data_IF_776753221767
#
_entry.id   IF_776753221767
#
_cell.length_a   1.000
_cell.length_b   1.000
_cell.length_c   1.000
_cell.angle_alpha   90.00
_cell.angle_beta   90.00
_cell.angle_gamma   90.00
#
_symmetry.space_group_name_H-M   'P 1'
#
loop_
_entity.id
_entity.type
_entity.pdbx_description
1 polymer ?
#
# COMPACT_ATOMS: atom_id res chain seq x y z
N UNK A 1 34.24 17.97 -11.46
CA UNK A 1 33.32 18.08 -10.35
C UNK A 1 31.83 16.99 -10.33
N UNK A 2 31.89 15.98 -11.39
CA UNK A 2 31.38 15.19 -11.16
C UNK A 2 31.53 13.91 -10.21
N UNK A 3 32.77 14.10 -9.78
CA UNK A 3 33.05 13.23 -8.82
C UNK A 3 33.00 12.97 -7.42
N UNK A 4 32.63 14.79 -6.99
CA UNK A 4 32.24 14.96 -5.63
C UNK A 4 30.54 14.35 -5.24
N UNK A 5 29.70 14.85 -6.03
CA UNK A 5 28.48 13.90 -6.30
C UNK A 5 28.23 12.92 -5.51
N UNK A 6 28.97 11.86 -6.51
CA UNK A 6 29.01 10.30 -6.58
C UNK A 6 29.47 9.92 -4.74
N UNK A 7 30.26 10.73 -4.24
CA UNK A 7 30.63 9.91 -3.00
C UNK A 7 30.03 10.87 -2.02
N UNK A 8 28.92 11.64 -1.67
CA UNK A 8 27.97 12.35 -1.07
C UNK A 8 27.09 11.37 -1.25
N UNK A 9 26.79 10.51 -2.70
CA UNK A 9 25.65 9.89 -2.42
C UNK A 9 25.74 8.46 -1.58
N UNK A 10 26.68 7.88 -1.81
CA UNK A 10 27.61 6.56 -1.24
C UNK A 10 27.44 6.79 0.00
N UNK A 11 27.93 7.92 0.74
CA UNK A 11 27.75 7.81 2.46
C UNK A 11 26.70 8.62 2.86
N UNK A 12 25.51 8.92 1.93
CA UNK A 12 24.03 9.13 2.81
C UNK A 12 23.55 7.30 2.85
N UNK A 13 23.50 6.73 1.74
CA UNK A 13 23.18 5.12 1.62
C UNK A 13 23.87 4.77 2.55
N UNK A 14 25.53 4.42 3.00
CA UNK A 14 25.94 3.91 4.24
C UNK A 14 25.15 4.49 5.26
N UNK A 15 25.85 5.78 5.55
CA UNK A 15 24.51 6.00 6.84
C UNK A 15 23.19 5.51 7.21
N UNK A 16 22.46 5.35 6.15
CA UNK A 16 21.04 4.94 6.12
C UNK A 16 21.26 4.22 6.21
N UNK A 17 22.24 2.64 5.89
CA UNK A 17 22.04 1.32 6.38
C UNK A 17 22.74 1.04 7.63
N UNK A 18 23.27 2.21 7.96
CA UNK A 18 24.19 1.72 9.25
C UNK A 18 23.06 2.28 10.32
N UNK A 19 22.24 3.58 10.17
CA UNK A 19 20.84 3.55 11.07
C UNK A 19 19.72 2.51 11.27
N UNK A 20 19.84 1.83 9.49
CA UNK A 20 18.53 0.82 10.08
C UNK A 20 19.43 -0.52 10.59
N UNK A 21 20.50 -0.81 10.88
CA UNK A 21 21.01 -2.01 10.90
C UNK A 21 20.72 -1.26 12.89
N UNK A 22 21.54 -0.14 13.37
CA UNK A 22 21.66 -0.07 14.35
C UNK A 22 19.76 0.40 15.56
N UNK A 23 19.31 0.40 14.84
CA UNK A 23 17.98 0.25 15.27
C UNK A 23 17.28 -1.03 15.23
N UNK A 24 17.46 -2.05 14.24
CA UNK A 24 16.99 -3.39 14.54
C UNK A 24 18.03 -4.25 15.03
N UNK A 25 19.36 -3.82 15.42
CA UNK A 25 20.57 -4.35 16.79
C UNK A 25 19.58 -3.83 18.03
N UNK A 26 19.09 -2.49 18.14
CA UNK A 26 18.49 -2.35 19.15
C UNK A 26 16.83 -2.83 19.50
N UNK A 27 16.08 -3.52 18.86
CA UNK A 27 14.97 -4.23 19.07
C UNK A 27 15.57 -5.62 18.65
N UNK A 28 16.35 -6.30 18.68
CA UNK A 28 16.55 -7.41 19.03
C UNK A 28 16.98 -7.76 19.99
N UNK A 29 18.03 -6.88 20.93
CA UNK A 29 18.09 -6.45 22.31
C UNK A 29 16.83 -6.27 23.62
N UNK A 30 16.06 -4.97 22.79
CA UNK A 30 14.63 -5.20 23.16
C UNK A 30 13.62 -6.93 23.30
N UNK A 31 13.42 -6.97 22.46
CA UNK A 31 12.92 -8.50 22.32
C UNK A 31 13.74 -9.59 23.10
N UNK A 32 14.70 -9.48 23.38
CA UNK A 32 15.54 -10.41 24.30
C UNK A 32 15.31 -9.70 25.46
N UNK A 33 15.72 -8.91 25.87
CA UNK A 33 15.59 -8.62 27.37
C UNK A 33 13.82 -9.05 28.17
N UNK A 34 12.95 -8.75 26.85
CA UNK A 34 11.42 -9.20 27.37
C UNK A 34 11.21 -10.75 27.23
N UNK A 35 12.14 -11.54 27.08
CA UNK A 35 12.08 -12.90 27.18
C UNK A 35 13.02 -13.25 28.07
N UNK A 36 13.67 -12.46 29.07
CA UNK A 36 14.71 -13.05 30.18
C UNK A 36 13.55 -12.32 31.51
N UNK A 37 13.37 -11.34 31.87
CA UNK A 37 12.45 -10.49 32.91
C UNK A 37 11.66 -11.91 33.30
N UNK A 38 12.49 -12.70 34.61
CA UNK A 38 11.79 -13.54 35.07
C UNK A 38 10.44 -12.64 35.81
N UNK A 39 9.52 -13.42 35.33
CA UNK A 39 7.86 -13.33 36.42
C UNK A 39 8.09 -13.76 37.11
N UNK A 40 8.97 -13.08 38.64
CA UNK A 40 8.48 -13.41 40.16
C UNK A 40 7.16 -13.41 40.38
N UNK A 41 6.24 -14.04 40.10
CA UNK A 41 4.77 -14.70 40.64
C UNK A 41 4.61 -15.79 40.41
N UNK A 42 4.66 -16.43 40.98
CA UNK A 42 4.38 -17.72 41.50
C UNK A 42 2.82 -18.12 41.19
N UNK A 43 2.57 -19.62 40.94
CA UNK A 43 1.32 -20.24 40.71
C UNK A 43 0.76 -20.43 39.20
N UNK A 44 1.12 -20.78 38.69
CA UNK A 44 0.52 -22.36 38.20
C UNK A 44 1.25 -23.27 37.12
N UNK A 45 1.69 -24.52 37.28
CA UNK A 45 1.56 -25.50 36.81
C UNK A 45 0.64 -26.41 36.22
N UNK A 46 0.42 -25.85 34.78
CA UNK A 46 0.19 -26.52 33.93
C UNK A 46 0.42 -26.59 32.33
N UNK A 47 0.27 -27.34 31.38
CA UNK A 47 0.51 -27.72 29.94
C UNK A 47 0.79 -27.15 29.59
N UNK A 48 2.34 -27.59 28.47
CA UNK A 48 2.30 -28.31 27.52
C UNK A 48 3.84 -27.37 26.68
N UNK A 49 4.54 -28.94 27.21
CA UNK A 49 5.49 -29.25 26.34
C UNK A 49 5.08 -29.78 24.93
N UNK A 50 5.62 -28.99 23.79
CA UNK A 50 6.03 -30.06 22.51
C UNK A 50 7.10 -28.89 21.90
N UNK A 51 8.13 -29.66 22.09
CA UNK A 51 8.95 -30.17 21.07
C UNK A 51 8.66 -30.86 20.01
N UNK A 52 8.75 -30.62 18.77
CA UNK A 52 8.11 -30.84 17.48
C UNK A 52 9.82 -30.65 17.04
N UNK A 53 10.19 -32.15 16.51
CA UNK A 53 11.81 -32.56 15.75
C UNK A 53 11.30 -31.82 13.89
N UNK A 54 12.76 -31.37 14.02
CA UNK A 54 12.86 -31.34 12.11
C UNK A 54 13.24 -32.32 12.34
N UNK A 55 12.65 -33.18 10.78
CA UNK A 55 13.29 -34.16 10.19
C UNK A 55 14.26 -33.79 9.02
N UNK A 56 15.48 -33.84 9.38
CA UNK A 56 16.38 -34.11 7.95
C UNK A 56 16.51 -35.44 6.94
N UNK A 57 16.68 -35.21 5.80
CA UNK A 57 17.31 -36.40 5.01
C UNK A 57 16.40 -36.66 4.15
N UNK A 58 16.63 -37.11 2.62
CA UNK A 58 15.77 -37.52 1.38
C UNK A 58 16.17 -37.22 0.21
N UNK A 59 17.33 -37.46 -0.50
CA UNK A 59 17.45 -37.42 -1.97
C UNK A 59 16.70 -38.37 -2.88
N UNK A 60 16.52 -37.64 -3.72
CA UNK A 60 16.53 -39.20 -4.91
C UNK A 60 15.32 -39.16 -5.86
N UNK A 61 15.38 -38.34 -6.93
CA UNK A 61 15.25 -39.12 -8.56
C UNK A 61 13.91 -38.60 -9.54
N UNK A 62 14.43 -38.26 -10.66
CA UNK A 62 13.95 -39.24 -12.02
C UNK A 62 12.71 -38.28 -12.81
N UNK A 63 12.91 -37.72 -13.29
CA UNK A 63 12.81 -37.66 -15.30
C UNK A 63 11.12 -37.60 -15.44
N UNK A 64 11.52 -36.46 -16.52
CA UNK A 64 11.01 -36.33 -17.97
C UNK A 64 9.48 -36.58 -18.22
N UNK A 65 8.42 -35.59 -18.52
CA UNK A 65 8.17 -35.38 -20.08
C UNK A 65 7.45 -34.54 -20.45
N UNK A 66 7.80 -33.58 -21.44
CA UNK A 66 6.93 -33.36 -22.85
C UNK A 66 5.55 -32.72 -22.95
N UNK A 67 5.49 -32.01 -23.25
CA UNK A 67 4.62 -31.46 -24.69
C UNK A 67 3.41 -30.77 -24.82
N UNK A 68 3.26 -29.74 -25.50
CA UNK A 68 1.46 -29.35 -25.84
C UNK A 68 1.19 -28.53 -25.08
N UNK A 69 0.12 -27.29 -25.83
CA UNK A 69 -0.34 -26.36 -27.27
C UNK A 69 -0.35 -25.56 -27.23
N UNK A 70 0.20 -24.76 -28.05
CA UNK A 70 -0.08 -22.92 -28.18
C UNK A 70 -1.80 -23.35 -28.69
N UNK A 71 -2.63 -22.33 -28.58
CA UNK A 71 -4.08 -21.89 -29.10
C UNK A 71 -3.76 -19.78 -29.35
N UNK A 72 -3.68 -20.32 -31.11
CA UNK A 72 -3.67 -18.91 -31.65
C UNK A 72 -5.49 -18.81 -31.21
N UNK A 73 -5.31 -17.74 -30.97
CA UNK A 73 -6.93 -16.67 -31.10
C UNK A 73 -6.78 -15.41 -31.96
N UNK A 74 -7.82 -15.36 -33.00
CA UNK A 74 -8.08 -14.16 -34.19
C UNK A 74 -8.31 -12.68 -32.88
N UNK A 75 -8.51 -11.79 -33.72
CA UNK A 75 -8.75 -10.50 -33.53
C UNK A 75 -9.04 -9.91 -34.34
N UNK A 76 -10.39 -9.68 -34.61
CA UNK A 76 -11.51 -9.14 -35.75
C UNK A 76 -11.56 -8.09 -34.86
N UNK A 77 -11.78 -6.71 -35.73
CA UNK A 77 -11.41 -5.53 -35.92
C UNK A 77 -12.63 -4.52 -35.90
N UNK A 78 -13.40 -3.89 -34.64
CA UNK A 78 -14.13 -3.43 -35.05
C UNK A 78 -14.31 -1.66 -34.64
N UNK A 79 -14.08 -1.19 -35.58
CA UNK A 79 -13.94 0.71 -35.68
C UNK A 79 -15.07 1.04 -35.03
N UNK A 80 -15.87 1.59 -34.58
CA UNK A 80 -16.94 2.41 -34.02
C UNK A 80 -16.64 3.88 -33.95
N UNK A 81 -16.93 4.79 -34.31
CA UNK A 81 -17.00 6.17 -34.28
C UNK A 81 -17.96 7.04 -33.62
N UNK A 82 -18.04 7.34 -32.42
CA UNK A 82 -19.32 8.43 -31.76
C UNK A 82 -18.45 9.74 -31.49
N UNK A 83 -18.85 10.82 -32.20
CA UNK A 83 -18.99 12.06 -32.10
C UNK A 83 -19.99 12.46 -31.12
N UNK A 84 -19.95 13.46 -30.74
CA UNK A 84 -21.71 13.72 -29.93
C UNK A 84 -20.71 15.47 -29.04
N UNK A 85 -20.95 16.52 -29.72
CA UNK A 85 -21.16 17.92 -29.27
C UNK A 85 -22.47 18.14 -28.22
N UNK A 86 -22.49 18.61 -27.25
CA UNK A 86 -23.65 18.89 -26.75
C UNK A 86 -23.51 20.35 -26.13
N UNK A 87 -23.68 21.80 -27.05
CA UNK A 87 -23.87 23.28 -26.46
C UNK A 87 -25.04 23.31 -26.07
N UNK A 88 -25.67 23.93 -25.04
CA UNK A 88 -26.91 24.61 -24.27
C UNK A 88 -27.02 24.73 -22.85
N UNK A 89 -26.25 25.61 -22.18
CA UNK A 89 -27.52 26.63 -21.98
C UNK A 89 -28.75 26.31 -21.28
N UNK A 90 -28.55 26.51 -20.21
CA UNK A 90 -29.85 27.26 -19.73
C UNK A 90 -29.31 28.12 -18.03
N UNK A 91 -29.89 29.09 -18.46
CA UNK A 91 -29.91 29.92 -16.60
C UNK A 91 -31.56 29.95 -16.09
N UNK A 92 -31.16 29.48 -14.68
CA UNK A 92 -32.00 29.76 -13.89
C UNK A 92 -31.85 29.62 -12.53
N UNK A 93 -32.60 31.21 -12.13
CA UNK A 93 -32.45 31.95 -10.88
C UNK A 93 -33.18 31.18 -10.09
N UNK A 94 -32.86 31.05 -9.03
CA UNK A 94 -34.04 30.76 -7.89
C UNK A 94 -34.01 31.33 -5.99
N UNK A 95 -35.28 32.25 -6.12
CA UNK A 95 -35.40 33.15 -5.32
C UNK A 95 -35.24 32.29 -3.32
N UNK A 96 -35.03 33.64 -2.81
CA UNK A 96 -34.85 33.54 -1.47
C UNK A 96 -36.15 33.13 -0.81
N UNK A 97 -36.07 31.94 0.02
CA UNK A 97 -37.13 31.86 1.14
C UNK A 97 -36.26 31.12 2.29
N UNK A 98 -36.11 32.39 3.31
CA UNK A 98 -35.81 32.26 4.77
C UNK A 98 -37.40 31.86 5.33
N UNK A 99 -37.05 30.17 5.55
CA UNK A 99 -37.72 29.50 6.45
C UNK A 99 -37.12 28.91 7.75
N UNK A 100 -37.32 29.56 8.47
CA UNK A 100 -37.13 29.05 10.11
C UNK A 100 -38.16 27.76 10.25
N UNK A 101 -37.04 26.52 10.08
CA UNK A 101 -38.01 25.22 10.90
C UNK A 101 -36.51 24.64 11.84
N UNK A 102 -37.54 24.79 13.02
CA UNK A 102 -36.85 23.85 13.38
C UNK A 102 -37.55 22.08 13.50
N UNK A 103 -36.49 21.46 12.98
CA UNK A 103 -36.83 20.27 13.03
C UNK A 103 -35.38 19.60 13.48
N UNK A 104 -36.24 18.84 15.18
CA UNK A 104 -35.29 18.14 15.17
C UNK A 104 -34.61 17.13 14.62
N UNK A 105 -33.29 17.81 14.94
CA UNK A 105 -31.78 17.08 14.25
C UNK A 105 -31.96 15.63 15.06
N UNK A 106 -32.56 14.05 14.17
CA UNK A 106 -32.47 12.98 13.83
C UNK A 106 -31.36 13.18 12.97
N UNK A 107 -29.69 13.46 13.38
CA UNK A 107 -28.52 13.17 12.58
C UNK A 107 -28.55 11.57 12.20
N UNK A 108 -29.18 11.36 11.25
CA UNK A 108 -28.97 10.35 10.18
C UNK A 108 -28.09 10.11 9.59
N UNK A 109 -26.32 9.65 10.73
CA UNK A 109 -25.18 9.66 10.28
C UNK A 109 -24.79 8.67 8.70
N UNK A 110 -26.05 8.99 7.92
CA UNK A 110 -26.04 7.85 6.35
C UNK A 110 -24.93 8.06 5.73
N UNK A 111 -23.52 7.53 5.84
CA UNK A 111 -22.83 7.09 5.11
C UNK A 111 -22.20 8.01 3.46
N UNK A 112 -22.82 9.39 3.74
CA UNK A 112 -22.81 10.36 2.85
C UNK A 112 -20.90 10.58 2.57
N UNK A 113 -20.18 9.67 3.11
CA UNK A 113 -18.72 9.87 2.72
C UNK A 113 -18.27 8.68 2.02
N UNK A 114 -18.86 8.06 1.39
CA UNK A 114 -18.37 6.91 1.07
C UNK A 114 -18.09 7.68 -0.75
N UNK A 115 -18.59 8.62 -1.25
CA UNK A 115 -18.18 8.64 -2.28
C UNK A 115 -17.30 10.01 -2.82
N UNK A 116 -16.97 10.85 -1.37
CA UNK A 116 -15.95 11.80 -1.45
C UNK A 116 -14.45 10.61 -1.48
N UNK A 117 -14.70 9.98 -0.90
CA UNK A 117 -13.34 8.45 -0.80
C UNK A 117 -13.21 7.71 -2.53
N UNK A 118 -14.14 7.78 -2.87
CA UNK A 118 -14.06 7.01 -4.34
C UNK A 118 -13.50 8.39 -5.00
N UNK A 119 -13.75 9.52 -4.77
CA UNK A 119 -12.88 10.70 -5.51
C UNK A 119 -11.40 10.45 -5.03
N UNK A 120 -11.42 10.62 -3.84
CA UNK A 120 -9.61 9.84 -3.33
C UNK A 120 -8.95 8.48 -4.36
N UNK A 121 -9.44 7.92 -4.19
CA UNK A 121 -8.85 6.71 -4.37
C UNK A 121 -9.92 6.10 -5.43
N UNK A 122 -9.93 6.60 -7.25
CA UNK A 122 -10.49 6.39 -8.41
C UNK A 122 -9.91 5.30 -8.59
N UNK A 123 -11.32 3.65 -8.77
CA UNK A 123 -10.45 2.43 -9.09
C UNK A 123 -11.65 2.21 -10.12
N UNK A 124 -10.92 1.78 -11.31
CA UNK A 124 -11.64 0.85 -12.65
C UNK A 124 -12.41 -0.03 -12.10
N UNK A 125 -13.63 0.15 -12.18
CA UNK A 125 -14.66 -0.90 -12.34
C UNK A 125 -14.09 -2.30 -12.64
N UNK A 126 -13.52 -2.71 -13.60
CA UNK A 126 -13.15 -3.82 -13.83
C UNK A 126 -11.22 -4.78 -13.03
N UNK A 127 -10.94 -3.27 -12.46
CA UNK A 127 -9.93 -3.71 -11.71
C UNK A 127 -9.99 -5.30 -10.81
N UNK A 128 -8.47 -6.45 -11.01
CA UNK A 128 -8.66 -7.49 -10.13
C UNK A 128 -8.59 -7.42 -8.83
N UNK A 129 -9.10 -8.58 -8.38
CA UNK A 129 -9.18 -8.84 -6.86
C UNK A 129 -7.90 -7.90 -5.97
N UNK A 130 -6.91 -7.85 -6.34
CA UNK A 130 -5.73 -7.12 -5.68
C UNK A 130 -5.75 -5.78 -5.44
N UNK A 131 -6.06 -5.64 -6.71
CA UNK A 131 -6.19 -3.88 -6.59
C UNK A 131 -7.42 -3.23 -5.76
N UNK A 132 -8.47 -3.99 -5.55
CA UNK A 132 -9.67 -3.80 -5.19
C UNK A 132 -9.40 -4.18 -3.65
N UNK A 133 -8.68 -4.67 -2.88
CA UNK A 133 -8.60 -5.07 -1.63
C UNK A 133 -7.56 -4.09 -1.45
N UNK A 134 -6.45 -3.36 -2.46
CA UNK A 134 -5.48 -2.34 -2.33
C UNK A 134 -6.79 -0.74 -1.68
N UNK A 135 -7.36 -0.99 -2.85
CA UNK A 135 -8.36 0.56 -2.64
C UNK A 135 -9.21 0.33 -1.11
N UNK A 136 -9.56 -0.79 -0.97
CA UNK A 136 -10.35 -1.15 0.32
C UNK A 136 -9.25 -0.88 1.65
N UNK A 137 -8.19 -1.19 1.67
CA UNK A 137 -7.04 -0.87 2.42
C UNK A 137 -6.76 0.58 2.67
N UNK A 138 -6.37 1.09 1.56
CA UNK A 138 -6.12 2.58 1.06
C UNK A 138 -7.28 3.65 1.84
N UNK A 139 -8.27 3.15 1.59
CA UNK A 139 -9.90 3.90 2.30
C UNK A 139 -9.28 4.42 3.39
N UNK A 140 -8.93 2.38 4.43
CA UNK A 140 -8.93 2.55 5.80
C UNK A 140 -8.23 2.74 6.43
N UNK A 141 -6.68 2.75 5.86
CA UNK A 141 -5.67 3.70 6.48
C UNK A 141 -6.27 5.19 6.32
N UNK A 142 -6.44 5.79 5.10
CA UNK A 142 -6.88 7.17 4.57
C UNK A 142 -7.61 7.67 6.20
N UNK A 143 -8.96 7.22 6.51
CA UNK A 143 -9.64 7.08 7.79
C UNK A 143 -9.45 7.11 8.73
N UNK A 144 -8.39 6.40 9.42
CA UNK A 144 -7.14 6.25 10.80
C UNK A 144 -6.16 7.27 10.85
N UNK A 145 -5.47 7.42 9.49
CA UNK A 145 -4.30 8.71 9.67
C UNK A 145 -4.65 9.79 9.54
N UNK A 146 -5.76 10.38 8.33
CA UNK A 146 -5.84 11.47 7.85
C UNK A 146 -6.48 12.46 9.08
N UNK A 147 -6.36 11.74 10.41
CA UNK A 147 -7.02 13.08 11.35
C UNK A 147 -5.55 13.57 12.34
N UNK A 148 -4.92 12.65 12.05
CA UNK A 148 -3.68 13.23 12.49
C UNK A 148 -2.83 14.32 11.84
N UNK A 149 -2.98 14.22 10.41
CA UNK A 149 -2.37 15.22 9.14
C UNK A 149 -2.86 16.41 9.61
N UNK A 150 -1.37 17.42 9.14
CA UNK A 150 -1.65 19.18 9.09
C UNK A 150 -2.74 19.34 8.13
N UNK A 151 -3.51 20.63 8.55
CA UNK A 151 -3.84 21.19 6.81
C UNK A 151 -3.03 21.24 6.01
N UNK A 152 -1.72 21.60 5.45
CA UNK A 152 -1.59 21.46 4.19
C UNK A 152 -1.07 20.42 3.60
N UNK A 153 -0.85 19.31 4.90
CA UNK A 153 -0.62 17.83 4.03
C UNK A 153 -2.00 17.61 3.42
N UNK A 154 -3.14 17.51 4.30
CA UNK A 154 -4.15 17.19 3.75
C UNK A 154 -4.71 17.56 2.48
N UNK A 155 -4.19 19.21 1.77
CA UNK A 155 -4.46 20.26 0.91
C UNK A 155 -4.34 19.36 -0.25
N UNK A 156 -2.20 18.90 -0.08
CA UNK A 156 -1.23 18.14 -0.41
C UNK A 156 -2.01 16.67 -1.03
N UNK A 157 -2.39 15.79 0.03
CA UNK A 157 -2.98 14.37 -0.47
C UNK A 157 -3.82 15.08 -1.25
N UNK A 158 -5.04 15.43 -1.21
CA UNK A 158 -6.22 15.73 -1.59
C UNK A 158 -5.96 15.94 -3.39
N UNK A 159 -5.23 16.87 -3.64
CA UNK A 159 -4.31 17.16 -4.63
C UNK A 159 -3.64 16.13 -5.58
N UNK A 160 -2.94 15.44 -5.03
CA UNK A 160 -1.92 14.33 -5.58
C UNK A 160 -2.69 12.33 -5.38
N UNK A 161 -3.65 12.53 -4.60
CA UNK A 161 -3.83 10.70 -4.66
C UNK A 161 -5.14 10.75 -5.62
N UNK A 162 -5.82 11.46 -6.18
CA UNK A 162 -6.78 11.09 -7.49
C UNK A 162 -5.86 10.98 -8.52
N UNK A 163 -4.21 11.25 -8.66
CA UNK A 163 -3.58 11.15 -9.79
C UNK A 163 -2.88 9.93 -9.98
N UNK A 164 -3.25 9.36 -8.56
CA UNK A 164 -1.65 7.95 -9.02
C UNK A 164 -2.41 6.66 -8.92
N UNK A 165 -1.63 6.54 -10.08
CA UNK A 165 -2.52 5.16 -10.73
C UNK A 165 -1.55 3.42 -9.40
N UNK A 166 -2.77 3.49 -8.61
CA UNK A 166 -2.60 2.56 -7.37
C UNK A 166 -2.83 0.68 -8.07
N UNK A 167 -2.64 0.48 -9.18
CA UNK A 167 -3.44 -0.60 -9.90
C UNK A 167 -2.58 -1.77 -10.03
N UNK A 168 -2.40 -2.50 -9.25
CA UNK A 168 -1.89 -4.05 -8.85
C UNK A 168 -1.77 -4.76 -10.86
N UNK A 169 -0.71 -4.82 -11.83
CA UNK A 169 -0.98 -5.78 -12.70
C UNK A 169 0.59 -7.32 -11.99
N UNK A 170 0.35 -8.42 -12.81
CA UNK A 170 1.51 -8.88 -12.58
C UNK A 170 3.50 -8.40 -13.00
N UNK A 171 3.05 -7.35 -13.50
CA UNK A 171 4.70 -7.18 -13.47
C UNK A 171 4.77 -5.56 -12.45
N UNK A 172 3.51 -5.35 -11.49
CA UNK A 172 3.99 -4.39 -10.96
C UNK A 172 3.90 -4.85 -9.44
N UNK A 173 3.81 -6.00 -9.62
CA UNK A 173 3.77 -6.98 -8.09
C UNK A 173 4.97 -6.73 -6.95
N UNK A 174 6.36 -6.13 -7.96
CA UNK A 174 7.49 -5.66 -7.20
C UNK A 174 7.32 -3.98 -6.99
N UNK A 175 7.29 -3.55 -5.86
CA UNK A 175 7.21 -2.25 -5.65
C UNK A 175 8.34 -1.30 -6.34
N UNK A 176 9.09 -1.71 -7.15
CA UNK A 176 10.05 -1.42 -7.38
C UNK A 176 9.83 -0.62 -9.49
N UNK A 177 8.80 -2.12 -9.90
CA UNK A 177 8.25 -1.60 -11.03
C UNK A 177 6.83 -1.05 -11.02
N UNK A 178 6.69 -0.88 -9.73
CA UNK A 178 5.16 0.14 -9.64
C UNK A 178 5.35 1.83 -9.65
N UNK A 179 4.20 2.03 -10.55
CA UNK A 179 4.24 3.40 -11.15
C UNK A 179 4.36 4.56 -10.63
N UNK A 180 3.97 4.32 -9.22
CA UNK A 180 4.10 5.46 -8.15
C UNK A 180 5.55 5.59 -7.11
N UNK A 181 6.28 4.38 -6.99
CA UNK A 181 7.62 4.25 -6.97
C UNK A 181 8.55 4.68 -7.76
N UNK A 182 8.25 4.53 -9.28
CA UNK A 182 9.04 5.17 -10.22
C UNK A 182 9.21 6.56 -10.24
N UNK A 183 8.04 7.11 -9.61
CA UNK A 183 7.55 8.57 -9.72
C UNK A 183 7.79 9.16 -8.47
N UNK A 184 7.86 8.42 -7.43
CA UNK A 184 8.61 9.03 -6.27
C UNK A 184 9.65 9.83 -5.99
N UNK A 185 10.79 9.53 -6.88
CA UNK A 185 12.36 9.71 -7.32
C UNK A 185 12.08 11.86 -7.18
N UNK A 186 11.25 12.28 -8.22
CA UNK A 186 10.86 13.05 -8.84
C UNK A 186 10.08 14.65 -8.31
N UNK A 187 9.01 13.93 -7.71
CA UNK A 187 8.14 14.54 -7.18
C UNK A 187 8.44 15.01 -5.92
N UNK A 188 8.04 16.74 -5.02
CA UNK A 188 8.00 17.28 -4.66
C UNK A 188 7.25 16.72 -3.23
N UNK A 189 5.86 16.26 -3.88
CA UNK A 189 5.00 15.84 -3.09
C UNK A 189 5.30 14.28 -2.64
N UNK A 190 6.58 13.92 -2.47
CA UNK A 190 7.05 12.34 -2.17
C UNK A 190 6.36 11.82 -1.17
N UNK A 191 6.29 12.55 -0.04
CA UNK A 191 5.26 11.68 0.90
C UNK A 191 4.33 11.24 0.96
N UNK A 192 3.05 11.63 -0.18
CA UNK A 192 2.08 11.31 -0.65
C UNK A 192 2.07 9.99 -1.24
N UNK A 193 3.02 9.72 -2.57
CA UNK A 193 3.72 8.69 -2.92
C UNK A 193 4.05 7.75 -2.09
N UNK A 194 4.78 7.77 -1.27
CA UNK A 194 5.24 7.10 -0.07
C UNK A 194 4.07 6.29 0.57
N UNK A 195 3.55 7.23 1.22
CA UNK A 195 1.89 6.90 2.04
C UNK A 195 1.17 5.51 1.43
N UNK A 196 0.83 5.96 0.13
CA UNK A 196 0.65 5.14 -0.83
C UNK A 196 1.23 3.71 -1.06
N UNK A 197 2.88 3.91 -1.20
CA UNK A 197 3.90 2.90 -1.25
C UNK A 197 3.76 2.02 0.14
N UNK A 198 3.73 2.77 1.23
CA UNK A 198 3.57 2.12 2.67
C UNK A 198 2.19 1.30 2.45
N UNK A 199 1.34 1.83 2.73
CA UNK A 199 -0.20 0.44 2.81
C UNK A 199 0.12 0.16 1.55
N UNK A 200 0.75 -0.10 0.10
CA UNK A 200 0.57 -1.19 -0.33
C UNK A 200 1.20 -2.23 -0.31
N UNK A 201 2.83 -1.93 0.02
CA UNK A 201 4.21 -3.20 -0.11
C UNK A 201 4.65 -2.72 1.67
N UNK A 202 4.41 -2.11 2.26
CA UNK A 202 4.80 -2.00 3.73
C UNK A 202 5.71 -1.11 3.68
N UNK A 203 6.53 -0.87 4.79
CA UNK A 203 7.22 -0.27 5.41
C UNK A 203 8.70 -0.35 5.06
N UNK A 204 8.60 -2.05 5.39
CA UNK A 204 10.01 -2.70 5.18
C UNK A 204 10.24 -2.53 3.20
N UNK A 205 9.28 -3.12 2.54
CA UNK A 205 9.60 -2.50 1.17
C UNK A 205 9.79 -1.45 0.43
N UNK A 206 9.25 -0.64 1.33
CA UNK A 206 9.87 0.93 1.24
C UNK A 206 10.87 1.63 1.65
N UNK A 207 11.38 0.63 2.85
CA UNK A 207 12.77 1.28 3.82
C UNK A 207 13.82 0.79 2.46
N UNK A 208 13.98 -0.12 1.62
CA UNK A 208 14.77 -0.79 0.93
C UNK A 208 14.81 0.11 -0.51
N UNK A 209 14.16 1.40 -1.13
CA UNK A 209 13.94 2.16 -1.93
C UNK A 209 15.13 2.93 -1.38
N UNK A 210 16.12 3.87 -3.01
CA UNK A 210 16.69 4.88 -2.88
C UNK A 210 16.35 5.95 -2.63
N UNK A 211 15.38 6.07 -2.34
CA UNK A 211 14.74 7.78 -2.15
C UNK A 211 14.04 7.63 -0.65
N UNK A 212 14.12 6.48 -0.45
CA UNK A 212 13.57 6.56 1.19
C UNK A 212 14.52 7.07 2.30
N UNK A 213 15.89 6.87 2.60
CA UNK A 213 16.41 7.54 3.20
C UNK A 213 16.50 9.08 3.17
N UNK A 214 16.56 9.53 2.08
CA UNK A 214 15.85 11.65 2.16
C UNK A 214 14.74 11.48 2.54
N UNK A 215 13.31 10.74 2.37
CA UNK A 215 12.42 10.66 3.11
C UNK A 215 12.65 10.96 4.47
N UNK A 216 12.90 10.14 4.83
CA UNK A 216 13.58 9.60 6.22
C UNK A 216 13.68 10.84 6.87
N UNK A 217 15.24 11.31 7.20
CA UNK A 217 15.18 12.61 7.03
C UNK A 217 14.40 14.02 7.32
N UNK A 218 13.55 13.90 6.15
CA UNK A 218 13.22 15.30 5.77
C UNK A 218 11.45 15.18 7.06
N UNK A 219 10.86 13.77 7.33
CA UNK A 219 9.95 13.45 7.77
C UNK A 219 9.98 12.27 8.40
N UNK A 220 10.70 12.29 9.73
CA UNK A 220 10.73 11.25 10.33
C UNK A 220 9.79 10.22 11.25
N UNK A 221 8.51 10.85 10.88
CA UNK A 221 7.51 10.30 11.45
C UNK A 221 7.11 8.79 10.39
N UNK A 222 7.70 8.84 9.08
CA UNK A 222 8.18 8.02 7.98
C UNK A 222 8.30 6.22 8.57
N UNK A 223 9.44 6.94 9.40
CA UNK A 223 9.65 5.25 10.64
C UNK A 223 8.74 4.64 11.56
N UNK A 224 7.70 5.46 11.91
CA UNK A 224 6.95 4.85 12.78
C UNK A 224 6.83 3.35 12.16
N UNK A 225 5.91 2.90 13.13
CA UNK A 225 5.43 1.50 13.21
C UNK A 225 4.03 1.11 11.67
N UNK A 226 4.03 0.68 10.99
CA UNK A 226 3.09 0.35 10.22
C UNK A 226 2.57 -1.10 9.35
N UNK A 227 1.49 -1.11 9.68
CA UNK A 227 0.83 -2.44 8.70
C UNK A 227 1.71 -3.24 8.06
N UNK A 228 1.83 -4.53 7.49
CA UNK A 228 2.58 -4.83 6.63
C UNK A 228 1.55 -4.72 5.56
N UNK A 229 2.39 -4.60 4.17
CA UNK A 229 1.82 -4.44 3.05
C UNK A 229 0.71 -5.44 2.33
N UNK A 230 0.08 -4.83 1.57
CA UNK A 230 -0.90 -5.70 0.87
C UNK A 230 -0.50 -6.77 -0.14
N UNK A 231 0.11 -6.06 -0.93
CA UNK A 231 0.38 -6.78 -2.31
C UNK A 231 1.19 -7.94 -1.97
N UNK A 232 1.16 -8.99 -2.31
CA UNK A 232 1.52 -10.45 -2.22
C UNK A 232 2.94 -10.34 -3.07
N UNK A 233 4.11 -11.23 -2.28
CA UNK A 233 5.37 -11.26 -3.42
C UNK A 233 4.52 -12.18 -4.68
N UNK A 234 3.92 -13.04 -4.84
CA UNK A 234 3.60 -14.18 -5.91
C UNK A 234 2.27 -13.29 -7.00
N UNK A 235 2.29 -11.77 -6.55
CA UNK A 235 0.79 -11.30 -7.45
C UNK A 235 0.91 -12.21 -8.79
N UNK A 236 1.85 -11.95 -9.46
CA UNK A 236 1.84 -12.87 -10.86
C UNK A 236 1.29 -14.05 -10.91
N UNK A 237 1.53 -15.12 -10.03
CA UNK A 237 1.30 -16.36 -9.84
C UNK A 237 -0.47 -16.11 -9.89
N UNK A 238 -0.43 -15.58 -8.64
CA UNK A 238 -2.47 -15.38 -7.85
C UNK A 238 -3.48 -14.63 -9.26
N UNK A 239 -3.06 -13.42 -10.20
CA UNK A 239 -3.33 -13.06 -11.42
C UNK A 239 -3.98 -14.22 -12.17
N UNK A 240 -2.65 -14.81 -12.55
CA UNK A 240 -2.72 -16.12 -13.33
C UNK A 240 -3.46 -17.45 -12.99
N UNK A 241 -3.97 -17.55 -11.49
CA UNK A 241 -4.57 -18.43 -11.57
C UNK A 241 -6.21 -18.41 -11.62
N UNK A 242 -6.39 -17.49 -11.76
CA UNK A 242 -7.87 -16.93 -11.90
C UNK A 242 -8.54 -16.99 -10.60
N UNK A 243 -8.23 -17.55 -9.54
CA UNK A 243 -8.80 -17.34 -8.52
C UNK A 243 -9.75 -16.50 -8.06
N UNK A 244 -10.70 -16.55 -7.34
CA UNK A 244 -12.19 -15.71 -6.80
C UNK A 244 -11.71 -14.79 -5.72
N UNK A 245 -11.01 -16.05 -4.73
CA UNK A 245 -10.61 -15.28 -3.34
C UNK A 245 -9.41 -15.23 -3.07
N UNK A 246 -9.03 -14.16 -2.87
CA UNK A 246 -7.71 -13.91 -1.83
C UNK A 246 -7.76 -13.20 -0.99
N UNK A 247 -7.25 -13.98 0.46
CA UNK A 247 -7.29 -12.70 1.48
C UNK A 247 -5.67 -12.51 1.89
N UNK A 248 -5.58 -11.03 2.30
CA UNK A 248 -4.10 -10.57 2.40
C UNK A 248 -3.96 -11.21 4.20
N UNK A 249 -2.88 -11.70 4.14
CA UNK A 249 -2.28 -12.13 5.52
C UNK A 249 -2.22 -10.95 5.79
N UNK A 250 -3.36 -10.26 6.48
CA UNK A 250 -3.13 -9.06 7.53
C UNK A 250 -2.93 -10.34 9.16
N UNK A 251 -1.74 -9.29 9.86
CA UNK A 251 -1.75 -9.67 11.00
C UNK A 251 -2.59 -9.51 12.30
N UNK A 252 -2.92 -10.17 13.04
CA UNK A 252 -4.26 -10.02 13.67
C UNK A 252 -2.83 -9.60 14.78
N UNK A 253 -3.60 -8.34 14.99
CA UNK A 253 -3.03 -7.39 16.10
C UNK A 253 -2.52 -7.56 17.60
#
# INVERSE_FOLDING_TARGET
>A
MASLARREDEEIMAESHRIIAERNAAKEAAFKETIVAPNNNGNDADLLKKEVILPLDGETGGNSSKRLQSPQITQEISDDSFSSDCSSSEDDDYDDFSGENNSSSGIDYSDDNSDALDDLFPRDPSANLITKQVQKLLKEAYRRESRLWTQEMTKQFKKVAPTLKYEIFPTTGRISNHYICKHAKWNAHIWVHFWFLRVMFGPIACSRQPWFAKLAAEHPWVLDEADEGVVPEDTASILSSKTTTWTPKIQDP
#
